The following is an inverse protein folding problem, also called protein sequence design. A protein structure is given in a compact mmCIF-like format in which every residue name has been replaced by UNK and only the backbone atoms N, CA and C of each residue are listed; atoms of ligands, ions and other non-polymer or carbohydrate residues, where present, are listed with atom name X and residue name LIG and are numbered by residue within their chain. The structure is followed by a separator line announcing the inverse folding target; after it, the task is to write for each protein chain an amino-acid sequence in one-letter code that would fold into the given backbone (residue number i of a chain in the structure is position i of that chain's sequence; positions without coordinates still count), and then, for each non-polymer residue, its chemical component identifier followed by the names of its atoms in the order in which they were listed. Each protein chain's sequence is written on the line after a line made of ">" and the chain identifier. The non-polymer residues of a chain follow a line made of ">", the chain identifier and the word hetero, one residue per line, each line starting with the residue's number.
data_IF_247715447312
#
_entry.id   IF_247715447312
#
_cell.length_a   1.000
_cell.length_b   1.000
_cell.length_c   1.000
_cell.angle_alpha   90.00
_cell.angle_beta   90.00
_cell.angle_gamma   90.00
#
_symmetry.space_group_name_H-M   'P 1'
#
loop_
_entity.id
_entity.type
_entity.pdbx_description
1 polymer ?
#
# COMPACT_ATOMS: atom_id res chain seq x y z
N UNK A 1 -5.22 -7.87 7.82
CA UNK A 1 -5.30 -9.08 6.73
C UNK A 1 -4.22 -8.73 5.42
N UNK A 2 -4.02 -7.05 5.22
CA UNK A 2 -3.04 -7.49 3.98
C UNK A 2 -2.01 -7.59 4.30
N UNK A 3 -1.04 -6.92 5.45
CA UNK A 3 -0.06 -7.41 5.48
C UNK A 3 0.35 -8.94 5.96
N UNK A 4 -0.34 -9.72 6.77
CA UNK A 4 -0.37 -11.04 6.60
C UNK A 4 -0.40 -11.68 5.26
N UNK A 5 -1.26 -11.54 4.59
CA UNK A 5 -1.25 -12.20 3.06
C UNK A 5 -0.31 -11.77 1.84
N UNK A 6 0.46 -10.32 2.37
CA UNK A 6 2.10 -10.09 1.86
C UNK A 6 3.10 -11.01 2.39
N UNK A 7 3.24 -11.46 3.65
CA UNK A 7 4.14 -11.96 4.29
C UNK A 7 4.16 -13.37 3.85
N UNK A 8 2.84 -14.02 3.69
CA UNK A 8 2.17 -15.44 2.80
C UNK A 8 2.97 -15.77 1.66
N UNK A 9 2.79 -14.60 0.88
CA UNK A 9 3.67 -14.61 -0.77
C UNK A 9 5.30 -14.56 -0.87
N UNK A 10 5.76 -14.37 0.41
CA UNK A 10 6.90 -13.89 0.96
C UNK A 10 7.59 -12.34 0.95
N UNK A 11 6.69 -11.65 0.55
CA UNK A 11 6.71 -9.74 0.67
C UNK A 11 6.97 -9.41 1.76
N UNK A 12 8.30 -8.17 1.78
CA UNK A 12 8.25 -7.65 3.10
C UNK A 12 7.05 -6.40 2.85
N UNK A 13 6.23 -6.87 3.88
CA UNK A 13 5.30 -5.60 4.19
C UNK A 13 5.48 -4.10 4.33
N UNK A 14 7.19 -4.27 4.93
CA UNK A 14 7.74 -3.32 5.13
C UNK A 14 8.61 -2.18 4.33
N UNK A 15 9.05 -3.41 2.89
CA UNK A 15 10.12 -2.49 2.01
C UNK A 15 9.83 -0.89 1.95
N UNK A 16 8.98 -0.38 1.28
CA UNK A 16 8.96 0.53 1.39
C UNK A 16 9.42 1.58 1.88
N UNK A 17 9.68 1.10 3.65
CA UNK A 17 10.40 2.22 4.77
C UNK A 17 12.26 1.56 4.80
N UNK A 18 12.19 1.04 3.93
CA UNK A 18 14.03 0.09 4.06
C UNK A 18 14.58 0.39 2.67
N UNK A 19 13.59 0.90 1.60
CA UNK A 19 14.36 0.87 0.17
C UNK A 19 15.01 2.94 0.61
N UNK A 20 14.70 3.66 1.06
CA UNK A 20 15.60 4.79 1.31
C UNK A 20 16.84 5.07 1.75
N UNK A 21 16.84 3.68 2.76
CA UNK A 21 18.10 3.36 3.29
C UNK A 21 19.28 2.64 2.46
N UNK A 22 18.23 1.63 1.46
CA UNK A 22 19.27 0.88 0.78
C UNK A 22 19.62 1.43 -1.00
N UNK A 23 18.71 2.21 -0.66
CA UNK A 23 19.22 3.15 -2.11
C UNK A 23 20.01 4.32 -2.05
N UNK A 24 20.10 4.67 -0.63
CA UNK A 24 21.43 5.61 -0.18
C UNK A 24 22.67 4.48 -0.29
N UNK A 25 22.16 3.59 0.49
CA UNK A 25 23.57 2.63 0.39
C UNK A 25 23.94 2.40 -0.84
N UNK A 26 23.39 2.17 -1.76
CA UNK A 26 23.71 1.80 -3.43
C UNK A 26 24.63 3.17 -4.59
N UNK A 27 24.59 4.62 -3.75
CA UNK A 27 24.97 5.59 -3.76
C UNK A 27 23.90 6.36 -4.71
N UNK A 28 22.45 6.23 -4.86
CA UNK A 28 21.58 6.87 -5.74
C UNK A 28 21.11 8.23 -4.59
N UNK A 29 20.93 9.09 -5.42
CA UNK A 29 20.46 10.31 -5.21
C UNK A 29 18.56 9.53 -4.57
N UNK A 30 18.18 10.09 -3.48
CA UNK A 30 17.10 9.24 -2.92
C UNK A 30 15.96 10.56 -2.29
N UNK A 31 14.73 10.60 -2.75
CA UNK A 31 13.87 11.24 -2.51
C UNK A 31 12.31 10.82 -2.11
N UNK A 32 11.71 11.43 -0.55
CA UNK A 32 11.18 10.48 -0.18
C UNK A 32 9.63 11.56 -0.20
N UNK A 33 8.23 11.59 -0.94
CA UNK A 33 7.02 12.39 -0.66
C UNK A 33 5.96 11.81 -0.10
N UNK A 34 5.30 12.53 0.59
CA UNK A 34 4.22 12.70 1.01
C UNK A 34 3.22 13.03 0.46
N UNK A 35 1.75 12.44 0.31
CA UNK A 35 0.92 13.82 -0.14
C UNK A 35 0.63 14.68 0.43
N UNK A 36 0.11 15.83 0.13
CA UNK A 36 -0.06 16.77 0.62
C UNK A 36 -1.58 16.89 1.29
N UNK A 37 -2.81 16.39 0.74
CA UNK A 37 -4.08 15.98 0.70
C UNK A 37 -4.58 14.54 1.03
N UNK A 38 -5.80 14.07 2.02
CA UNK A 38 -6.11 13.12 2.18
C UNK A 38 -7.02 12.40 0.84
N UNK A 39 -7.01 11.68 0.56
CA UNK A 39 -7.76 11.18 -0.79
C UNK A 39 -8.78 10.65 -0.64
N UNK A 40 -10.10 10.59 -0.22
CA UNK A 40 -11.54 9.39 -0.04
C UNK A 40 -10.71 8.01 -1.18
N UNK A 41 -11.57 7.05 0.16
CA UNK A 41 -11.22 5.56 -0.07
C UNK A 41 -11.76 5.24 -1.69
N UNK A 42 -11.40 5.23 -2.56
CA UNK A 42 -11.81 4.77 -3.69
C UNK A 42 -12.07 2.90 -3.41
N UNK A 43 -13.45 2.51 -3.87
CA UNK A 43 -13.74 1.12 -3.08
C UNK A 43 -13.43 0.57 -4.04
N UNK A 44 -12.61 0.87 -5.41
CA UNK A 44 -11.41 -0.03 -6.51
C UNK A 44 -10.37 -0.74 -6.05
N UNK A 45 -10.02 0.13 -4.53
CA UNK A 45 -8.50 -0.26 -3.90
C UNK A 45 -8.61 -1.55 -3.44
N UNK A 46 -9.94 -2.17 -3.26
CA UNK A 46 -9.96 -3.28 -2.37
C UNK A 46 -9.58 -4.61 -3.59
N UNK A 47 -9.92 -3.94 -4.83
CA UNK A 47 -9.52 -5.19 -5.84
C UNK A 47 -8.18 -5.45 -6.09
N UNK A 48 -7.19 -4.59 -5.57
CA UNK A 48 -5.84 -4.96 -5.41
C UNK A 48 -5.51 -6.00 -4.14
N UNK A 49 -6.56 -5.75 -3.34
CA UNK A 49 -6.52 -6.96 -2.08
C UNK A 49 -6.52 -8.21 -2.18
N UNK A 50 -7.51 -8.53 -3.12
CA UNK A 50 -8.06 -9.82 -3.71
C UNK A 50 -7.16 -10.50 -4.33
N UNK A 51 -5.83 -9.93 -5.16
CA UNK A 51 -4.61 -10.68 -5.80
C UNK A 51 -3.61 -11.12 -4.38
N UNK A 52 -3.91 -11.07 -3.48
CA UNK A 52 -3.28 -11.61 -2.60
C UNK A 52 -3.61 -12.89 -2.15
N UNK A 53 -2.57 -13.76 -1.55
CA UNK A 53 -3.05 -15.08 -0.93
C UNK A 53 -3.67 -14.67 0.47
N UNK A 54 -5.22 -14.27 0.41
CA UNK A 54 -5.84 -14.42 1.07
C UNK A 54 -6.30 -15.49 1.52
N UNK A 55 -6.93 -15.96 2.91
CA UNK A 55 -7.75 -16.88 3.32
C UNK A 55 -9.31 -16.92 3.35
N UNK A 56 -10.32 -17.64 2.97
CA UNK A 56 -11.91 -17.70 2.71
C UNK A 56 -12.46 -16.26 4.11
N UNK A 57 -11.89 -16.23 5.38
CA UNK A 57 -12.38 -15.33 6.33
C UNK A 57 -11.79 -13.98 6.18
N UNK A 58 -10.53 -13.67 5.38
CA UNK A 58 -9.90 -12.57 4.92
C UNK A 58 -10.71 -12.09 3.32
N UNK A 59 -11.37 -13.21 2.51
CA UNK A 59 -12.23 -12.98 1.45
C UNK A 59 -13.07 -12.23 2.14
N UNK A 60 -13.96 -12.62 2.87
CA UNK A 60 -15.40 -12.80 3.54
C UNK A 60 -15.26 -11.34 3.80
N UNK A 61 -13.97 -10.73 5.00
CA UNK A 61 -13.98 -9.38 5.71
C UNK A 61 -13.85 -8.30 4.37
N UNK A 62 -13.38 -8.94 3.09
CA UNK A 62 -13.21 -7.69 2.14
C UNK A 62 -14.29 -7.37 1.74
N UNK A 63 -15.11 -8.49 1.37
CA UNK A 63 -16.76 -8.22 0.56
C UNK A 63 -17.33 -7.58 1.92
N UNK A 64 -17.61 -7.58 2.77
CA UNK A 64 -18.27 -6.92 4.22
C UNK A 64 -17.58 -5.16 4.09
N UNK A 65 -16.87 -4.87 3.78
CA UNK A 65 -15.85 -3.97 3.84
C UNK A 65 -16.29 -3.16 2.35
N UNK A 66 -16.50 -4.09 1.35
CA UNK A 66 -16.84 -3.48 0.08
C UNK A 66 -18.15 -2.78 0.20
N UNK A 67 -18.94 -3.78 0.53
CA UNK A 67 -20.62 -3.59 0.59
C UNK A 67 -21.06 -2.22 2.04
N UNK A 68 -20.19 -2.54 2.40
CA UNK A 68 -20.49 -0.65 3.87
C UNK A 68 -20.07 0.71 2.83
N UNK A 69 -18.99 0.42 2.16
CA UNK A 69 -18.23 1.42 1.40
C UNK A 69 -18.94 1.91 0.66
N UNK A 70 -19.83 0.92 -0.51
CA UNK A 70 -20.33 0.97 -1.36
C UNK A 70 -21.81 1.76 -0.59
N UNK A 71 -22.08 1.32 0.55
CA UNK A 71 -23.56 1.73 0.95
C UNK A 71 -23.42 3.22 1.89
N UNK A 72 -21.94 3.43 2.31
CA UNK A 72 -21.82 4.45 3.03
C UNK A 72 -20.33 5.69 2.83
N UNK A 73 -20.07 5.70 1.88
CA UNK A 73 -18.59 6.19 1.30
C UNK A 73 -17.75 7.19 2.13
N UNK A 74 -18.89 8.09 2.68
CA UNK A 74 -17.89 8.93 3.78
C UNK A 74 -17.43 8.13 5.03
N UNK A 75 -17.71 7.20 5.34
CA UNK A 75 -17.21 6.29 6.39
C UNK A 75 -15.78 5.86 6.04
N UNK A 76 -15.00 5.77 4.74
CA UNK A 76 -14.12 5.04 4.30
C UNK A 76 -13.02 6.45 3.98
N UNK A 77 -12.40 6.71 4.68
CA UNK A 77 -10.80 6.98 4.89
C UNK A 77 -9.84 6.02 4.61
N UNK A 78 -9.63 5.20 3.97
CA UNK A 78 -8.55 4.36 3.71
C UNK A 78 -7.02 5.37 3.26
N UNK A 79 -6.59 6.18 4.15
CA UNK A 79 -5.74 6.42 3.89
C UNK A 79 -4.59 5.30 3.83
N UNK A 80 -4.31 5.18 2.81
CA UNK A 80 -2.70 4.46 2.21
C UNK A 80 -2.05 5.82 1.93
N UNK A 81 -0.85 6.00 2.83
CA UNK A 81 0.74 7.17 2.43
C UNK A 81 1.06 6.13 1.11
N UNK A 82 0.89 6.96 0.20
CA UNK A 82 1.65 6.73 -1.07
C UNK A 82 2.99 7.05 -0.33
N UNK A 83 3.83 6.09 0.03
CA UNK A 83 5.64 6.28 -0.38
C UNK A 83 5.84 5.90 -1.40
N UNK A 84 6.36 7.62 -2.35
CA UNK A 84 6.86 7.30 -3.09
C UNK A 84 8.60 7.44 -3.22
N UNK A 85 9.01 6.33 -3.39
CA UNK A 85 10.67 6.44 -3.14
C UNK A 85 11.29 6.37 -4.76
N UNK A 86 11.93 7.69 -5.20
CA UNK A 86 12.81 7.51 -6.35
C UNK A 86 14.42 7.43 -5.95
N UNK A 87 14.82 6.52 -7.06
CA UNK A 87 16.01 6.67 -6.52
C UNK A 87 16.75 6.99 -7.93
N UNK A 88 17.59 7.38 -8.19
CA UNK A 88 18.10 8.15 -9.40
C UNK A 88 19.82 8.12 -9.35
N UNK A 89 20.66 7.63 -10.33
CA UNK A 89 21.99 7.91 -10.46
C UNK A 89 22.38 9.52 -10.79
N UNK A 90 23.26 9.58 -10.15
CA UNK A 90 23.90 10.77 -10.08
C UNK A 90 24.00 11.11 -11.41
N UNK A 91 24.33 12.42 -12.02
CA UNK A 91 24.69 12.73 -13.29
C UNK A 91 26.07 12.93 -12.85
N UNK A 92 27.30 12.99 -13.89
CA UNK A 92 28.96 13.05 -13.87
C UNK A 92 28.84 14.23 -13.71
#
# INVERSE_FOLDING_TARGET
>A
FWVAALQRAGADPCIGRKLPSLFAAAGLRVETRFPDRYQIAQPARLDLLRELRLTADERRQIDRIRARLRAQPEIGVAHLPLWMVLGEKPSE
#
